data_IF_974772275154
#
_entry.id   IF_974772275154
#
_cell.length_a   1.000
_cell.length_b   1.000
_cell.length_c   1.000
_cell.angle_alpha   90.00
_cell.angle_beta   90.00
_cell.angle_gamma   90.00
#
_symmetry.space_group_name_H-M   'P 1'
#
loop_
_entity.id
_entity.type
_entity.pdbx_description
1 polymer ?
#
# COMPACT_ATOMS: atom_id res chain seq x y z
N UNK A 1 -2.73 -9.98 23.08
CA UNK A 1 -3.50 -9.53 22.27
C UNK A 1 -3.51 -8.73 21.03
N UNK A 2 -4.15 -8.72 20.17
CA UNK A 2 -3.91 -8.70 18.60
C UNK A 2 -2.97 -7.43 18.52
N UNK A 3 -2.70 -7.55 17.27
CA UNK A 3 -1.43 -6.15 16.63
C UNK A 3 -2.17 -4.82 15.86
N UNK A 4 -2.68 -3.85 16.70
CA UNK A 4 -3.06 -2.89 15.88
C UNK A 4 -2.16 -2.44 14.51
N UNK A 5 -2.80 -1.60 13.64
CA UNK A 5 -1.92 -1.24 12.29
C UNK A 5 -2.25 0.65 12.94
N UNK A 6 -1.54 1.07 12.25
CA UNK A 6 -1.37 2.39 12.60
C UNK A 6 -0.88 2.95 11.04
N UNK A 7 -1.93 3.69 9.79
CA UNK A 7 -1.17 4.68 8.73
C UNK A 7 -1.07 5.43 9.53
N UNK A 8 0.22 6.03 9.33
CA UNK A 8 0.78 7.29 9.88
C UNK A 8 0.72 8.10 8.80
N UNK A 9 1.05 8.11 7.78
CA UNK A 9 1.20 9.01 6.51
C UNK A 9 1.45 8.00 4.74
N UNK A 10 0.67 8.86 3.64
CA UNK A 10 0.70 8.48 2.51
C UNK A 10 1.73 9.41 1.54
N UNK A 11 2.77 8.34 0.99
CA UNK A 11 3.33 9.20 -0.11
C UNK A 11 2.50 9.42 -1.46
N UNK A 12 1.95 10.12 -1.73
CA UNK A 12 0.75 10.06 -3.47
C UNK A 12 1.35 9.91 -4.79
N UNK A 13 1.36 9.83 -5.40
CA UNK A 13 1.98 10.09 -7.42
C UNK A 13 1.06 9.02 -7.47
N UNK A 14 0.26 9.81 -9.04
CA UNK A 14 -0.29 9.48 -9.89
C UNK A 14 0.43 10.05 -11.21
N UNK A 15 0.81 9.63 -12.42
CA UNK A 15 1.15 10.16 -13.78
C UNK A 15 -0.66 9.96 -14.35
N UNK A 16 -1.40 9.85 -14.05
CA UNK A 16 -2.82 10.37 -14.52
C UNK A 16 -3.04 11.60 -14.69
N UNK A 17 -3.52 12.06 -16.23
CA UNK A 17 -3.46 13.25 -16.70
C UNK A 17 -1.95 14.32 -16.54
N UNK A 18 -1.10 13.70 -16.64
CA UNK A 18 0.37 14.24 -16.81
C UNK A 18 0.95 14.16 -18.07
N UNK A 19 1.72 14.84 -18.68
CA UNK A 19 2.37 14.78 -19.84
C UNK A 19 3.42 13.99 -19.57
N UNK A 20 4.34 13.85 -18.72
CA UNK A 20 5.29 13.14 -17.83
C UNK A 20 5.27 12.30 -17.00
N UNK A 21 5.12 10.93 -16.84
CA UNK A 21 6.52 10.31 -15.93
C UNK A 21 7.01 10.66 -15.05
N UNK A 22 6.97 10.77 -13.71
CA UNK A 22 8.12 11.04 -13.25
C UNK A 22 9.33 9.79 -13.16
N UNK A 23 10.78 9.74 -13.63
CA UNK A 23 11.79 8.36 -14.01
C UNK A 23 12.03 7.85 -12.28
N UNK A 24 12.08 6.74 -12.22
CA UNK A 24 12.32 5.90 -11.30
C UNK A 24 13.30 6.01 -10.08
N UNK A 25 14.51 7.04 -10.96
CA UNK A 25 15.03 7.92 -10.01
C UNK A 25 14.74 9.12 -9.12
N UNK A 26 14.20 9.30 -9.79
CA UNK A 26 13.27 10.37 -9.21
C UNK A 26 12.03 9.56 -7.98
N UNK A 27 11.37 9.23 -8.31
CA UNK A 27 10.32 7.84 -7.71
C UNK A 27 11.15 7.70 -6.17
N UNK A 28 12.39 7.22 -6.47
CA UNK A 28 13.64 6.46 -5.66
C UNK A 28 13.86 7.71 -4.68
N UNK A 29 13.86 8.96 -4.75
CA UNK A 29 14.48 9.72 -4.41
C UNK A 29 13.40 10.17 -3.52
N UNK A 30 12.14 10.58 -4.00
CA UNK A 30 10.92 11.02 -3.37
C UNK A 30 10.64 9.91 -2.52
N UNK A 31 10.76 8.88 -2.42
CA UNK A 31 10.64 7.14 -1.88
C UNK A 31 10.97 7.49 -0.39
N UNK A 32 12.89 7.83 -0.91
CA UNK A 32 13.67 7.42 0.41
C UNK A 32 13.57 8.34 1.09
N UNK A 33 12.92 10.23 0.44
CA UNK A 33 13.02 11.28 1.50
C UNK A 33 11.69 11.13 2.69
N UNK A 34 10.71 10.30 1.60
CA UNK A 34 9.52 9.85 2.76
C UNK A 34 9.71 9.18 3.97
N UNK A 35 10.24 8.15 3.70
CA UNK A 35 10.59 7.03 4.58
C UNK A 35 11.69 7.23 5.75
N UNK A 36 12.77 8.06 5.21
CA UNK A 36 13.50 8.90 6.47
C UNK A 36 12.53 10.08 7.24
N UNK A 37 12.09 10.66 6.68
CA UNK A 37 11.28 11.60 7.24
C UNK A 37 10.38 11.11 8.32
N UNK A 38 9.28 10.21 8.01
CA UNK A 38 9.13 8.97 8.91
C UNK A 38 9.88 8.39 10.14
N UNK A 39 10.42 8.15 9.90
CA UNK A 39 11.73 7.38 10.79
C UNK A 39 11.59 8.55 11.84
N UNK A 40 12.30 9.76 11.35
CA UNK A 40 12.87 10.46 12.53
C UNK A 40 11.47 11.39 13.61
N UNK A 41 10.80 11.32 12.71
CA UNK A 41 9.11 11.39 13.23
C UNK A 41 9.06 10.12 14.51
N UNK A 42 9.49 9.02 14.05
CA UNK A 42 9.20 7.34 15.20
C UNK A 42 10.68 6.98 15.19
N UNK A 43 11.79 7.85 16.02
CA UNK A 43 13.18 6.91 16.34
C UNK A 43 13.07 5.80 17.28
N UNK A 44 12.03 5.31 18.05
CA UNK A 44 12.11 4.10 18.32
C UNK A 44 11.20 2.73 17.87
N UNK A 45 10.92 3.39 16.80
CA UNK A 45 10.21 2.22 16.05
C UNK A 45 11.03 1.89 14.79
N UNK A 46 11.74 0.93 14.73
CA UNK A 46 12.74 0.70 13.60
C UNK A 46 11.95 0.08 12.64
N UNK A 47 12.49 0.27 11.14
CA UNK A 47 11.92 -0.26 9.66
C UNK A 47 12.08 -1.77 9.88
N UNK A 48 10.85 -2.81 10.17
CA UNK A 48 11.16 -3.89 9.61
C UNK A 48 10.79 -4.56 8.86
N UNK A 49 9.98 -3.94 8.33
CA UNK A 49 10.02 -4.29 6.72
C UNK A 49 9.74 -3.33 5.41
N UNK A 50 9.87 -3.16 3.95
CA UNK A 50 9.49 -2.69 3.71
C UNK A 50 8.66 -3.50 2.06
N UNK A 51 7.41 -3.35 1.70
CA UNK A 51 6.57 -3.90 0.51
C UNK A 51 6.49 -3.04 -0.53
N UNK A 52 6.41 -3.78 -1.44
CA UNK A 52 6.17 -3.45 -2.90
C UNK A 52 5.60 -3.80 -3.99
N UNK A 53 5.02 -3.39 -5.06
CA UNK A 53 4.14 -4.46 -5.67
C UNK A 53 5.08 -5.06 -6.38
N UNK A 54 5.34 -6.45 -6.85
CA UNK A 54 5.97 -7.37 -7.82
C UNK A 54 6.43 -6.77 -9.13
N UNK A 55 4.97 -5.93 -9.53
CA UNK A 55 5.41 -5.07 -11.21
C UNK A 55 6.49 -4.03 -11.17
N UNK A 56 7.00 -3.60 -9.96
CA UNK A 56 7.48 -2.32 -9.53
C UNK A 56 8.95 -2.76 -9.80
N UNK A 57 9.18 -3.48 -10.58
CA UNK A 57 11.24 -4.02 -10.37
C UNK A 57 12.08 -2.82 -10.75
N UNK A 58 11.65 -1.94 -11.80
CA UNK A 58 12.50 -1.11 -12.14
C UNK A 58 12.57 -0.27 -10.83
N UNK A 59 11.59 0.21 -10.48
CA UNK A 59 11.87 1.56 -8.74
C UNK A 59 12.53 0.56 -8.15
N UNK A 60 12.10 -0.94 -7.22
CA UNK A 60 12.59 -1.76 -6.92
C UNK A 60 14.36 -1.79 -6.87
N UNK A 61 14.99 -2.13 -8.30
CA UNK A 61 16.41 -2.06 -8.27
C UNK A 61 16.65 -0.49 -8.32
N UNK A 62 16.37 0.51 -8.88
CA UNK A 62 16.56 1.96 -8.84
C UNK A 62 17.18 2.27 -7.13
N UNK A 63 16.10 1.97 -6.19
CA UNK A 63 16.30 2.11 -4.81
C UNK A 63 17.38 1.51 -4.20
N UNK A 64 17.72 0.41 -4.39
CA UNK A 64 18.82 -0.70 -4.35
C UNK A 64 20.26 0.20 -4.62
N UNK A 65 20.36 0.75 -5.76
CA UNK A 65 21.03 0.97 -6.46
C UNK A 65 21.32 2.17 -5.59
N UNK A 66 20.61 3.31 -5.37
CA UNK A 66 20.97 4.52 -4.36
C UNK A 66 20.83 4.47 -3.88
N UNK A 67 20.60 3.19 -2.26
CA UNK A 67 20.48 3.45 -0.83
C UNK A 67 20.95 2.14 -0.48
N UNK A 68 21.10 1.08 -1.37
CA UNK A 68 21.67 -0.47 -0.87
C UNK A 68 20.45 -1.23 -0.16
N UNK A 69 19.02 -0.46 -0.37
CA UNK A 69 18.31 -1.13 0.38
C UNK A 69 17.03 -2.25 -0.70
N UNK A 70 16.74 -3.23 0.28
CA UNK A 70 15.83 -4.04 -0.89
C UNK A 70 14.05 -4.26 -0.16
N UNK A 71 13.57 -3.64 -1.43
CA UNK A 71 11.93 -3.95 -1.38
C UNK A 71 11.53 -5.20 -1.38
N UNK A 72 10.39 -5.69 -0.44
CA UNK A 72 10.44 -6.75 -0.52
C UNK A 72 9.23 -6.66 -1.50
N UNK A 73 9.06 -7.77 -2.76
CA UNK A 73 8.54 -7.83 -3.80
C UNK A 73 7.31 -8.34 -3.37
N UNK A 74 5.56 -8.06 -3.11
CA UNK A 74 4.90 -8.98 -2.02
C UNK A 74 4.40 -9.99 -3.01
N UNK A 75 3.90 -11.14 -3.10
CA UNK A 75 3.25 -12.24 -3.84
C UNK A 75 1.67 -11.91 -3.60
N UNK A 76 1.54 -11.63 -4.82
CA UNK A 76 0.04 -11.44 -5.05
C UNK A 76 -0.55 -12.33 -4.89
N UNK A 77 -2.22 -11.70 -4.73
CA UNK A 77 -2.87 -13.17 -4.37
C UNK A 77 -4.21 -12.45 -5.37
N UNK A 78 -5.05 -13.04 -5.92
CA UNK A 78 -6.69 -13.33 -6.26
C UNK A 78 -7.05 -11.59 -5.95
N UNK A 79 -7.57 -10.55 -6.50
CA UNK A 79 -8.29 -9.25 -5.46
C UNK A 79 -9.18 -10.05 -4.76
N UNK A 80 -10.47 -10.58 -4.87
CA UNK A 80 -11.13 -10.99 -3.74
C UNK A 80 -10.08 -11.42 -2.81
N UNK A 81 -9.81 -12.43 -2.25
CA UNK A 81 -8.51 -12.72 -1.31
C UNK A 81 -7.99 -11.95 -0.42
N UNK A 82 -7.06 -10.84 -1.32
CA UNK A 82 -6.75 -9.30 -0.47
C UNK A 82 -7.59 -8.38 -0.09
N UNK A 83 -8.51 -8.25 -0.81
CA UNK A 83 -9.82 -7.75 0.00
C UNK A 83 -10.18 -8.33 1.01
N UNK A 84 -10.75 -9.96 1.09
CA UNK A 84 -11.10 -10.34 2.45
C UNK A 84 -9.67 -10.07 3.68
N UNK A 85 -8.69 -10.27 3.59
CA UNK A 85 -7.97 -9.61 3.98
C UNK A 85 -8.08 -8.53 4.66
N UNK A 86 -8.04 -7.07 4.05
CA UNK A 86 -8.53 -6.26 4.15
C UNK A 86 -9.87 -6.28 5.00
N UNK A 87 -10.81 -6.82 4.95
CA UNK A 87 -12.03 -6.79 5.57
C UNK A 87 -12.12 -7.47 6.95
N UNK A 88 -10.99 -8.27 6.77
CA UNK A 88 -10.91 -9.08 8.67
C UNK A 88 -10.79 -8.04 9.25
N UNK A 89 -9.23 -7.49 9.00
CA UNK A 89 -8.60 -6.44 9.73
C UNK A 89 -9.48 -5.83 10.31
N UNK A 90 -9.99 -5.35 9.34
CA UNK A 90 -11.46 -3.81 9.40
C UNK A 90 -12.42 -4.18 10.55
N UNK A 91 -12.53 -5.52 10.25
CA UNK A 91 -13.91 -6.06 11.04
C UNK A 91 -13.35 -6.25 12.60
N UNK A 92 -12.00 -6.39 13.03
CA UNK A 92 -11.67 -6.56 13.78
C UNK A 92 -11.03 -5.70 14.74
N UNK A 93 -11.41 -4.36 14.66
CA UNK A 93 -11.27 -3.31 14.78
C UNK A 93 -9.77 -3.03 15.06
N UNK A 94 -9.10 -3.53 14.58
CA UNK A 94 -7.62 -3.38 14.30
C UNK A 94 -6.63 -2.21 13.52
N UNK A 95 -7.23 -1.87 12.52
CA UNK A 95 -6.81 -0.70 11.67
C UNK A 95 -7.58 1.09 12.53
N UNK A 96 -6.40 2.02 12.06
CA UNK A 96 -6.70 3.46 12.35
C UNK A 96 -5.80 4.09 11.81
N UNK A 97 -5.77 5.57 11.40
CA UNK A 97 -5.31 6.60 10.56
C UNK A 97 -5.01 7.44 11.22
N UNK A 98 -3.53 8.00 11.19
CA UNK A 98 -4.14 9.77 11.92
C UNK A 98 -4.97 10.33 10.60
N UNK A 99 -5.14 11.42 11.17
CA UNK A 99 -6.15 12.68 9.55
C UNK A 99 -4.74 13.70 9.25
N UNK A 100 -3.77 13.12 9.08
CA UNK A 100 -2.86 13.79 8.09
C UNK A 100 -3.52 13.60 6.53
N UNK A 101 -3.51 15.34 5.89
CA UNK A 101 -3.99 15.62 5.15
C UNK A 101 -4.04 14.89 3.34
N UNK A 102 -2.51 13.70 4.12
CA UNK A 102 -2.53 12.68 2.57
C UNK A 102 -3.39 11.69 2.51
N UNK A 103 -3.26 11.04 4.43
CA UNK A 103 -4.11 10.60 4.69
C UNK A 103 -5.64 10.55 3.89
N UNK A 104 -6.34 11.64 4.57
CA UNK A 104 -7.62 12.09 4.14
C UNK A 104 -8.08 12.49 3.02
N UNK A 105 -6.97 12.80 2.09
CA UNK A 105 -7.69 13.16 0.56
C UNK A 105 -6.60 12.18 -0.70
N UNK A 106 -5.91 11.11 0.16
CA UNK A 106 -5.75 9.79 -0.81
C UNK A 106 -6.77 8.54 -0.22
N UNK A 107 -6.11 8.20 0.73
CA UNK A 107 -5.99 6.90 1.42
C UNK A 107 -7.50 7.20 1.81
N UNK A 108 -8.35 7.57 2.61
CA UNK A 108 -9.96 8.02 2.43
C UNK A 108 -10.62 8.11 1.61
N UNK A 109 -10.45 8.77 0.77
CA UNK A 109 -11.26 9.12 -0.49
C UNK A 109 -11.34 8.06 -1.53
N UNK A 110 -10.10 7.54 -1.72
CA UNK A 110 -9.82 6.21 -2.33
C UNK A 110 -10.76 4.41 -2.13
N UNK A 111 -10.79 4.40 -0.72
CA UNK A 111 -11.44 4.20 0.36
C UNK A 111 -13.09 3.82 0.01
N UNK A 112 -13.68 5.43 -0.07
CA UNK A 112 -14.71 5.52 -0.32
C UNK A 112 -15.50 4.65 -1.57
N UNK A 113 -14.55 4.76 -2.52
CA UNK A 113 -15.06 4.89 -3.97
C UNK A 113 -14.47 3.58 -4.22
N UNK A 114 -13.69 2.60 -3.59
CA UNK A 114 -13.37 1.19 -4.29
C UNK A 114 -14.91 0.48 -4.28
N UNK A 115 -15.07 -0.45 -5.63
CA UNK A 115 -15.80 -0.86 -5.86
C UNK A 115 -15.69 -2.01 -7.00
N UNK A 116 -15.88 -3.08 -6.87
CA UNK A 116 -16.26 -4.09 -8.01
C UNK A 116 -16.56 -3.75 -9.59
N UNK A 117 -15.96 -4.29 -10.49
CA UNK A 117 -16.61 -3.96 -12.01
C UNK A 117 -18.05 -5.29 -12.24
N UNK A 118 -19.40 -4.43 -12.48
CA UNK A 118 -20.41 -5.29 -12.36
C UNK A 118 -20.36 -6.70 -12.87
N UNK A 119 -19.75 -6.57 -14.01
CA UNK A 119 -19.82 -7.27 -15.26
C UNK A 119 -19.00 -8.84 -14.48
N UNK A 120 -18.04 -8.29 -13.09
CA UNK A 120 -17.56 -9.34 -13.22
C UNK A 120 -17.46 -9.70 -11.50
N UNK A 121 -18.67 -9.39 -11.20
CA UNK A 121 -18.92 -9.98 -9.61
C UNK A 121 -19.15 -11.47 -9.15
N UNK A 122 -19.83 -11.99 -10.45
CA UNK A 122 -20.18 -13.59 -10.64
C UNK A 122 -18.56 -14.19 -11.17
N UNK A 123 -17.56 -13.84 -11.43
CA UNK A 123 -16.97 -14.20 -11.84
C UNK A 123 -16.18 -14.96 -10.64
N UNK A 124 -16.03 -16.24 -11.40
CA UNK A 124 -14.75 -16.48 -9.63
C UNK A 124 -13.40 -15.84 -9.64
N UNK A 125 -13.10 -14.80 -10.29
CA UNK A 125 -12.14 -14.10 -10.15
C UNK A 125 -12.48 -12.57 -10.15
N UNK A 126 -13.21 -12.02 -9.36
CA UNK A 126 -13.91 -10.29 -9.34
C UNK A 126 -12.67 -9.56 -9.82
N UNK A 127 -13.11 -8.51 -10.59
CA UNK A 127 -12.34 -7.17 -10.52
C UNK A 127 -12.89 -6.28 -10.08
N UNK A 128 -12.06 -5.02 -10.11
CA UNK A 128 -12.04 -4.06 -9.10
C UNK A 128 -11.71 -2.78 -10.17
N UNK A 129 -13.21 -1.95 -10.15
CA UNK A 129 -13.20 -0.67 -11.35
C UNK A 129 -11.27 -0.16 -10.99
N UNK A 130 -10.63 0.01 -11.91
CA UNK A 130 -9.22 0.53 -11.84
C UNK A 130 -8.95 1.59 -12.18
N UNK A 131 -9.60 2.95 -11.11
CA UNK A 131 -10.13 4.23 -11.07
C UNK A 131 -9.92 4.76 -9.47
N UNK A 132 -8.73 5.36 -9.15
CA UNK A 132 -8.71 5.81 -7.92
C UNK A 132 -8.23 4.68 -6.90
N UNK A 133 -7.42 3.80 -6.92
CA UNK A 133 -7.20 2.85 -6.28
C UNK A 133 -5.59 2.33 -5.65
N UNK A 134 -4.91 3.35 -5.62
CA UNK A 134 -3.31 3.30 -5.74
C UNK A 134 -3.20 3.09 -4.24
N UNK A 135 -3.94 3.56 -3.23
CA UNK A 135 -3.90 3.41 -1.77
C UNK A 135 -4.64 1.83 -1.54
N UNK A 136 -5.37 1.71 -2.20
CA UNK A 136 -5.96 0.36 -2.17
C UNK A 136 -5.44 -0.84 -2.01
N UNK A 137 -4.68 -0.78 -3.22
CA UNK A 137 -3.84 -1.70 -3.42
C UNK A 137 -2.69 -1.57 -2.65
N UNK A 138 -1.89 -0.92 -2.13
CA UNK A 138 -0.73 -0.19 -1.54
C UNK A 138 -1.50 -1.11 0.09
N UNK A 139 -2.74 -0.54 0.18
CA UNK A 139 -3.02 -1.23 1.75
C UNK A 139 -3.07 -2.99 1.73
N UNK A 140 -3.82 -3.24 0.51
CA UNK A 140 -3.92 -4.97 0.52
C UNK A 140 -2.62 -5.21 0.34
N UNK A 141 -1.29 -4.80 -0.21
CA UNK A 141 -0.12 -5.23 -0.15
C UNK A 141 0.11 -5.86 0.96
N UNK A 142 0.21 -4.46 2.23
CA UNK A 142 0.63 -4.28 3.30
C UNK A 142 -0.03 -5.58 4.27
N UNK A 143 -1.31 -5.62 3.97
CA UNK A 143 -2.06 -6.27 4.71
C UNK A 143 -1.70 -8.01 4.76
N UNK A 144 -1.53 -8.59 3.58
CA UNK A 144 -1.46 -9.63 3.28
C UNK A 144 0.14 -9.92 2.98
N UNK A 145 1.46 -9.15 2.46
CA UNK A 145 2.26 -9.40 3.17
C UNK A 145 3.08 -9.81 5.01
N UNK A 146 2.07 -9.15 5.92
CA UNK A 146 2.04 -9.04 6.90
C UNK A 146 0.95 -9.79 7.52
N UNK A 147 0.11 -10.52 6.84
CA UNK A 147 -1.08 -11.75 7.22
C UNK A 147 -0.28 -12.34 8.69
N UNK A 148 0.69 -12.89 8.44
CA UNK A 148 1.00 -13.89 9.60
C UNK A 148 1.46 -12.80 10.73
N UNK A 149 2.06 -12.12 10.71
CA UNK A 149 2.49 -11.06 11.74
C UNK A 149 1.64 -10.48 12.60
N UNK A 150 -0.20 -10.43 11.49
CA UNK A 150 -0.91 -9.81 11.90
C UNK A 150 -1.84 -11.02 12.53
N UNK A 151 -2.00 -12.30 12.11
CA UNK A 151 -2.04 -12.78 12.72
C UNK A 151 -4.04 -13.25 12.20
N UNK A 152 -3.69 -12.92 10.75
CA UNK A 152 -5.32 -12.74 9.98
C UNK A 152 -5.26 -14.50 8.97
N UNK A 153 -6.42 -14.93 9.17
CA UNK A 153 -6.74 -15.81 9.13
C UNK A 153 -8.04 -15.53 7.82
N UNK A 154 -8.35 -16.53 6.81
CA UNK A 154 -8.73 -15.81 5.57
C UNK A 154 -9.45 -17.64 5.53
#
# INVERSE_FOLDING_TARGET
SANRVYLIDNYYYSPAGKTHKKAPSTLSKDLHYFVTEQAKQFPNAPILNMTIDSAEGALRNQYFEDYGERWHPVAKKKKIVMTEFVQSLLAEGRFFYLQTVNNLKYFVEEHKKYQWEENSIMNDDPKVVKEDDHTCDAFQYFVIDNARYLNLKV
#
